data_IF_334221273275
#
_entry.id   IF_334221273275
#
_cell.length_a   1.000
_cell.length_b   1.000
_cell.length_c   1.000
_cell.angle_alpha   90.00
_cell.angle_beta   90.00
_cell.angle_gamma   90.00
#
_symmetry.space_group_name_H-M   'P 1'
#
loop_
_entity.id
_entity.type
_entity.pdbx_description
1 polymer ?
#
# COMPACT_ATOMS: atom_id res chain seq x y z
N UNK A 1 16.43 -32.57 -10.28
CA UNK A 1 16.38 -32.72 -9.08
C UNK A 1 16.19 -31.27 -8.31
N UNK A 2 16.47 -30.07 -9.24
CA UNK A 2 16.41 -29.05 -8.85
C UNK A 2 14.50 -28.22 -8.73
N UNK A 3 14.14 -28.76 -8.99
CA UNK A 3 12.69 -28.36 -9.55
C UNK A 3 11.77 -29.29 -7.54
N UNK A 4 12.48 -29.83 -7.03
CA UNK A 4 11.80 -30.50 -5.78
C UNK A 4 11.78 -29.04 -4.93
N UNK A 5 13.11 -28.71 -5.03
CA UNK A 5 13.76 -27.95 -3.29
C UNK A 5 12.42 -26.53 -3.94
N UNK A 6 12.22 -26.00 -5.00
CA UNK A 6 11.28 -25.32 -5.44
C UNK A 6 10.16 -25.27 -5.17
N UNK A 7 9.76 -26.31 -5.45
CA UNK A 7 8.45 -26.72 -5.25
C UNK A 7 7.92 -26.82 -3.20
N UNK A 8 9.35 -27.89 -2.94
CA UNK A 8 8.94 -27.59 -1.57
C UNK A 8 8.90 -26.04 -0.84
N UNK A 9 9.65 -25.25 -1.57
CA UNK A 9 9.64 -24.18 -0.72
C UNK A 9 8.30 -23.17 -1.04
N UNK A 10 7.95 -23.52 -2.32
CA UNK A 10 6.35 -22.92 -2.32
C UNK A 10 5.76 -23.63 -1.99
N UNK A 11 5.36 -24.68 -1.52
CA UNK A 11 4.30 -25.16 -0.26
C UNK A 11 4.29 -25.14 0.73
N UNK A 12 5.51 -24.94 1.42
CA UNK A 12 6.07 -23.77 2.78
C UNK A 12 5.40 -22.86 3.02
N UNK A 13 5.76 -21.84 1.70
CA UNK A 13 5.01 -20.57 1.67
C UNK A 13 3.75 -20.51 1.68
N UNK A 14 2.97 -21.18 1.00
CA UNK A 14 1.34 -21.14 1.06
C UNK A 14 0.88 -21.74 1.94
N UNK A 15 1.49 -22.64 3.22
CA UNK A 15 0.65 -22.58 4.34
C UNK A 15 1.08 -21.31 5.64
N UNK A 16 1.59 -20.26 5.39
CA UNK A 16 2.05 -19.56 6.35
C UNK A 16 1.62 -17.88 6.22
N UNK A 17 1.27 -17.40 4.92
CA UNK A 17 0.82 -16.37 4.35
C UNK A 17 -0.31 -16.53 3.20
N UNK A 18 -1.10 -15.42 3.64
CA UNK A 18 -2.64 -14.98 3.09
C UNK A 18 -2.53 -13.93 2.24
N UNK A 19 -2.99 -14.02 0.92
CA UNK A 19 -2.97 -12.70 0.21
C UNK A 19 -4.59 -11.80 0.85
N UNK A 20 -4.39 -10.60 1.33
CA UNK A 20 -5.41 -10.08 1.90
C UNK A 20 -5.94 -9.23 0.65
N UNK A 21 -7.75 -9.13 0.72
CA UNK A 21 -8.96 -8.11 0.35
C UNK A 21 -7.98 -6.83 0.27
N UNK A 22 -7.71 -5.94 -1.04
CA UNK A 22 -7.81 -4.76 -1.32
C UNK A 22 -9.23 -3.73 -1.10
N UNK A 23 -9.39 -3.22 -0.73
CA UNK A 23 -10.23 -2.28 -0.24
C UNK A 23 -10.28 -1.50 -1.83
N UNK A 24 -10.98 -0.89 -2.19
CA UNK A 24 -11.52 -0.09 -3.54
C UNK A 24 -12.27 0.71 -3.40
N UNK A 25 -12.27 2.12 -3.45
CA UNK A 25 -13.08 4.06 -3.80
C UNK A 25 -14.17 3.58 -4.51
N UNK A 26 -15.06 3.68 -3.99
CA UNK A 26 -15.20 4.36 -2.74
C UNK A 26 -15.66 3.89 -1.42
N UNK A 27 -15.03 3.05 -0.82
CA UNK A 27 -15.39 2.30 0.38
C UNK A 27 -14.74 3.62 1.19
N UNK A 28 -16.06 3.46 2.34
CA UNK A 28 -15.78 4.37 2.99
C UNK A 28 -14.49 3.54 4.45
N UNK A 29 -14.53 2.51 4.32
CA UNK A 29 -13.38 1.89 5.38
C UNK A 29 -11.73 2.92 4.86
N UNK A 30 -11.74 3.06 3.62
CA UNK A 30 -10.22 3.89 3.69
C UNK A 30 -10.37 5.04 3.95
N UNK A 31 -11.46 5.57 4.80
CA UNK A 31 -11.48 7.00 5.42
C UNK A 31 -10.92 6.85 6.58
N UNK A 32 -11.16 5.80 7.16
CA UNK A 32 -10.23 5.39 8.51
C UNK A 32 -9.15 5.75 8.93
N UNK A 33 -9.03 7.00 10.13
CA UNK A 33 -7.62 7.05 10.51
C UNK A 33 -6.88 5.89 10.96
N UNK A 34 -5.58 5.47 10.87
CA UNK A 34 -4.88 4.49 11.51
C UNK A 34 -4.40 4.93 13.06
N UNK A 35 -4.60 3.78 13.94
CA UNK A 35 -4.25 3.87 15.31
C UNK A 35 -2.98 3.92 15.28
N UNK A 36 -1.64 4.19 15.90
CA UNK A 36 -0.34 3.42 16.37
C UNK A 36 -0.53 2.35 16.68
N UNK A 37 0.56 1.06 16.55
CA UNK A 37 0.81 0.18 16.89
C UNK A 37 1.93 0.39 18.02
N UNK A 38 0.86 -0.48 19.08
CA UNK A 38 1.59 -0.21 20.54
C UNK A 38 2.59 -0.83 20.65
N UNK A 39 2.67 -2.26 20.55
CA UNK A 39 3.62 -3.23 20.23
C UNK A 39 3.71 -4.23 19.14
N UNK A 40 5.13 -4.45 18.58
CA UNK A 40 5.32 -5.33 17.44
C UNK A 40 5.10 -6.83 17.96
N UNK A 41 4.26 -7.42 18.12
CA UNK A 41 3.96 -8.96 18.32
C UNK A 41 4.33 -9.96 17.11
N UNK A 42 4.06 -10.88 17.72
CA UNK A 42 4.19 -11.70 16.16
C UNK A 42 2.86 -11.83 15.69
N UNK A 43 1.88 -11.49 15.86
CA UNK A 43 0.37 -11.37 14.92
C UNK A 43 0.97 -10.27 14.05
N UNK A 44 1.18 -9.15 14.34
CA UNK A 44 1.85 -8.19 13.83
C UNK A 44 2.45 -8.12 12.27
N UNK A 45 3.77 -9.01 12.72
CA UNK A 45 4.78 -9.30 12.49
C UNK A 45 4.43 -10.16 11.08
N UNK A 46 3.30 -11.31 11.07
CA UNK A 46 2.81 -12.14 10.16
C UNK A 46 1.67 -11.08 9.35
N UNK A 47 1.10 -10.33 10.40
CA UNK A 47 0.19 -9.73 9.21
C UNK A 47 0.59 -8.02 8.56
N UNK A 48 2.42 -7.97 8.72
CA UNK A 48 2.79 -7.51 7.62
C UNK A 48 3.51 -8.20 6.46
N UNK A 49 3.88 -9.57 6.71
CA UNK A 49 4.23 -10.79 5.97
C UNK A 49 3.28 -10.55 5.18
N UNK A 50 1.90 -10.94 5.13
CA UNK A 50 0.52 -11.24 4.47
C UNK A 50 0.28 -9.75 4.20
N UNK A 51 0.72 -8.40 4.20
CA UNK A 51 0.78 -7.02 3.47
C UNK A 51 1.67 -7.19 2.39
N UNK A 52 3.05 -7.62 2.76
CA UNK A 52 4.11 -7.69 1.80
C UNK A 52 3.85 -8.68 0.53
N UNK A 53 3.24 -10.09 0.64
CA UNK A 53 2.93 -10.59 0.12
C UNK A 53 1.47 -10.23 -1.00
N UNK A 54 0.33 -9.42 -0.28
CA UNK A 54 -0.64 -8.74 -0.88
C UNK A 54 -0.35 -7.43 -2.04
N UNK A 55 0.69 -7.36 -1.59
CA UNK A 55 1.46 -5.62 -2.39
C UNK A 55 2.18 -6.69 -3.62
N UNK A 56 2.81 -7.36 -3.43
CA UNK A 56 3.39 -8.34 -4.90
C UNK A 56 2.33 -9.14 -5.83
N UNK A 57 1.18 -9.83 -5.11
CA UNK A 57 0.31 -10.45 -5.71
C UNK A 57 -0.86 -9.10 -6.80
N UNK A 58 -0.72 -8.31 -5.91
CA UNK A 58 -1.67 -6.77 -6.76
C UNK A 58 -0.30 -6.25 -7.64
N UNK A 59 1.14 -6.14 -7.98
CA UNK A 59 1.97 -6.08 -8.81
C UNK A 59 1.62 -4.40 -7.88
N UNK A 60 1.68 -4.12 -6.52
CA UNK A 60 2.12 -2.59 -6.24
C UNK A 60 3.56 -2.52 -5.57
N UNK A 61 3.63 -1.04 -5.67
CA UNK A 61 5.23 -1.16 -4.84
C UNK A 61 4.91 -0.05 -3.37
N UNK A 62 4.03 -0.32 -2.96
CA UNK A 62 3.22 0.56 -1.72
C UNK A 62 1.98 -0.31 -1.71
N UNK A 63 1.78 -0.51 -0.01
CA UNK A 63 0.17 -0.71 0.45
C UNK A 63 0.19 -0.18 2.29
N UNK A 64 -0.56 0.72 2.23
CA UNK A 64 -0.59 0.53 3.77
C UNK A 64 -1.93 -0.44 4.44
N UNK A 65 -1.98 -0.01 5.57
CA UNK A 65 -3.07 -1.36 6.27
C UNK A 65 -4.64 -0.71 6.08
N UNK A 66 -4.53 0.31 6.38
CA UNK A 66 -6.04 0.93 5.95
C UNK A 66 -6.27 -0.09 4.71
N UNK A 67 -5.91 0.10 3.62
CA UNK A 67 -6.21 -0.50 2.51
C UNK A 67 -6.76 -2.00 2.33
N UNK A 68 -6.34 -3.00 3.76
CA UNK A 68 -7.28 -3.94 3.75
C UNK A 68 -7.82 -4.65 4.86
N UNK A 69 -8.16 -2.98 5.52
CA UNK A 69 -8.69 -3.23 6.37
C UNK A 69 -8.57 -3.15 7.88
N UNK A 70 -7.54 -3.02 7.94
CA UNK A 70 -6.76 -3.01 9.21
C UNK A 70 -5.99 -1.81 9.52
N UNK A 71 -7.12 -1.26 10.25
CA UNK A 71 -7.23 0.37 10.65
C UNK A 71 -5.39 0.49 11.52
N UNK A 72 -4.60 0.46 11.68
CA UNK A 72 -3.13 0.53 12.38
C UNK A 72 -1.70 1.03 11.73
N UNK A 73 -1.06 1.28 12.31
CA UNK A 73 -0.18 2.74 11.32
C UNK A 73 0.82 1.98 10.96
N UNK A 74 0.59 1.16 9.69
CA UNK A 74 1.52 0.31 9.25
C UNK A 74 1.61 0.35 7.88
N UNK A 75 2.59 0.52 7.18
CA UNK A 75 3.25 0.74 5.42
C UNK A 75 3.89 -0.62 5.30
N UNK A 76 3.72 -1.05 4.26
CA UNK A 76 4.69 -2.07 2.97
C UNK A 76 5.31 -1.11 2.18
N UNK A 77 6.98 -1.35 1.50
CA UNK A 77 7.15 -0.17 0.07
C UNK A 77 8.08 -1.57 -0.51
N UNK A 78 8.10 -1.93 -1.38
CA UNK A 78 8.99 -2.21 -2.45
C UNK A 78 9.32 -1.27 -3.85
N UNK A 79 10.28 -0.72 -3.92
CA UNK A 79 10.46 -0.07 -5.11
C UNK A 79 11.81 -0.38 -6.11
N UNK A 80 12.32 -1.85 -5.44
CA UNK A 80 13.09 -2.26 -5.88
C UNK A 80 12.60 -3.35 -7.86
N UNK A 81 13.82 -3.24 -8.60
CA UNK A 81 13.06 -3.80 -9.60
C UNK A 81 13.09 -5.38 -9.76
N UNK A 82 14.03 -5.76 -8.52
CA UNK A 82 14.12 -7.29 -8.54
C UNK A 82 12.84 -7.67 -7.56
N UNK A 83 12.29 -6.82 -6.96
CA UNK A 83 10.96 -6.98 -5.79
C UNK A 83 11.47 -8.42 -4.90
N UNK A 84 12.32 -8.05 -4.37
CA UNK A 84 12.66 -8.76 -2.75
C UNK A 84 13.19 -7.75 -2.43
N UNK A 85 13.45 -6.59 -1.46
CA UNK A 85 14.02 -5.38 -0.61
C UNK A 85 12.94 -4.62 -0.07
N UNK A 86 11.44 -5.33 0.37
CA UNK A 86 10.52 -4.86 0.56
C UNK A 86 11.24 -3.93 1.72
N UNK A 87 10.68 -2.65 2.29
CA UNK A 87 10.78 -1.81 3.32
C UNK A 87 9.47 -1.98 4.30
N UNK A 88 9.33 -2.27 5.86
CA UNK A 88 8.40 -2.26 6.61
C UNK A 88 8.64 -1.09 7.29
N UNK A 89 7.24 -0.33 7.51
CA UNK A 89 7.28 0.90 8.01
C UNK A 89 6.12 0.97 9.29
N UNK A 90 6.42 0.87 10.65
CA UNK A 90 5.66 1.06 11.65
C UNK A 90 5.23 1.79 12.53
N UNK A 91 4.50 2.39 12.10
CA UNK A 91 4.03 3.97 13.24
C UNK A 91 5.52 5.00 12.62
N UNK A 92 5.50 4.99 11.16
CA UNK A 92 6.01 6.31 10.42
C UNK A 92 5.53 7.46 11.06
N UNK A 93 6.70 8.37 10.48
CA UNK A 93 6.57 9.75 11.05
C UNK A 93 7.53 10.25 9.65
N UNK A 94 6.84 11.52 9.43
CA UNK A 94 7.75 12.69 8.20
C UNK A 94 8.33 13.56 9.12
N UNK A 95 9.51 13.64 9.49
CA UNK A 95 10.48 14.41 10.30
C UNK A 95 10.42 15.87 9.72
N UNK A 96 11.07 15.56 8.35
CA UNK A 96 11.11 16.40 7.42
C UNK A 96 10.66 16.54 5.85
N UNK A 97 10.22 17.54 5.07
CA UNK A 97 10.04 17.42 3.79
C UNK A 97 10.55 18.66 3.20
N UNK A 98 11.63 18.43 1.97
CA UNK A 98 11.82 19.23 1.09
C UNK A 98 11.71 19.23 -0.40
N UNK A 99 11.60 20.69 -1.07
CA UNK A 99 11.19 20.48 -2.51
C UNK A 99 10.14 20.35 -2.40
N UNK A 100 9.69 20.03 -4.19
CA UNK A 100 8.42 20.04 -4.75
C UNK A 100 8.77 19.18 -5.73
N UNK A 101 8.06 18.02 -6.20
CA UNK A 101 7.93 17.06 -7.01
C UNK A 101 6.78 16.16 -7.07
N UNK A 102 6.53 15.53 -8.51
CA UNK A 102 5.25 15.19 -8.38
C UNK A 102 5.55 13.66 -10.12
N UNK A 103 4.83 12.95 -9.49
CA UNK A 103 4.43 11.83 -10.98
C UNK A 103 3.40 11.95 -11.12
N UNK A 104 3.12 10.68 -12.13
CA UNK A 104 1.52 10.10 -12.17
C UNK A 104 1.81 9.07 -11.67
N UNK A 105 0.46 9.25 -10.26
CA UNK A 105 0.40 8.24 -9.12
C UNK A 105 -0.88 7.23 -9.62
N UNK A 106 -0.77 6.12 -9.20
CA UNK A 106 -1.78 4.92 -9.39
C UNK A 106 -1.79 4.40 -7.89
N UNK A 107 -2.67 3.53 -7.81
CA UNK A 107 -3.42 3.36 -6.16
C UNK A 107 -3.79 1.79 -6.58
N UNK A 108 -3.38 0.53 -5.37
CA UNK A 108 -4.43 -0.17 -5.53
C UNK A 108 -5.38 -0.27 -5.74
N UNK A 109 -6.45 0.68 -4.53
CA UNK A 109 -7.40 0.93 -4.13
C UNK A 109 -8.03 1.71 -4.88
N UNK A 110 -7.76 2.40 -6.20
CA UNK A 110 -8.17 2.97 -7.41
C UNK A 110 -7.98 2.69 -8.86
N UNK A 111 -7.77 1.02 -8.73
CA UNK A 111 -7.63 0.60 -10.26
C UNK A 111 -7.80 1.24 -11.19
N UNK A 112 -6.70 1.57 -12.31
CA UNK A 112 -7.08 2.02 -13.69
C UNK A 112 -7.22 2.80 -13.72
N UNK A 113 -7.13 4.13 -12.84
CA UNK A 113 -6.67 5.60 -12.66
C UNK A 113 -5.20 6.11 -12.01
N UNK A 114 -4.85 6.85 -13.27
CA UNK A 114 -3.96 7.57 -12.55
C UNK A 114 -3.76 9.07 -12.80
N UNK A 115 -3.70 10.03 -12.04
CA UNK A 115 -3.03 11.68 -11.74
C UNK A 115 -1.49 12.04 -11.04
N UNK A 116 -1.24 12.99 -11.86
CA UNK A 116 -0.28 13.70 -11.15
C UNK A 116 -0.77 14.90 -9.70
N UNK A 117 0.06 14.26 -9.18
CA UNK A 117 -0.19 14.96 -7.58
C UNK A 117 1.44 15.55 -7.15
N UNK A 118 1.46 17.05 -6.54
CA UNK A 118 2.25 17.52 -6.41
C UNK A 118 2.89 17.46 -4.51
N UNK A 119 4.14 16.76 -4.30
CA UNK A 119 4.61 16.24 -3.24
C UNK A 119 5.77 16.66 -3.15
N UNK A 120 6.55 16.33 -1.67
CA UNK A 120 7.66 16.74 -1.35
C UNK A 120 8.73 16.00 -2.21
N UNK A 121 9.80 16.77 -2.43
CA UNK A 121 10.80 15.62 -3.26
C UNK A 121 11.27 15.02 -2.92
N UNK A 122 11.85 15.63 -1.35
CA UNK A 122 12.97 14.89 -0.31
C UNK A 122 11.88 14.20 0.34
N UNK A 123 12.06 13.41 1.69
CA UNK A 123 11.11 13.78 3.03
C UNK A 123 12.29 12.54 3.70
N UNK A 124 12.17 13.10 5.23
CA UNK A 124 13.15 12.36 6.33
C UNK A 124 12.42 11.70 7.04
N UNK A 125 12.47 10.25 7.22
CA UNK A 125 11.06 9.68 7.81
C UNK A 125 12.03 8.68 8.66
N UNK A 126 11.08 8.49 10.08
CA UNK A 126 11.22 8.18 10.99
C UNK A 126 10.15 6.31 11.34
N UNK A 127 10.77 5.40 11.43
CA UNK A 127 9.54 4.09 11.76
C UNK A 127 10.62 3.13 12.40
N UNK A 128 9.75 2.20 12.73
CA UNK A 128 10.05 0.88 13.12
C UNK A 128 10.15 0.03 12.07
N UNK A 129 11.00 -0.80 12.33
CA UNK A 129 11.25 -1.85 10.97
C UNK A 129 10.11 -3.64 11.59
N UNK A 130 10.08 -4.28 10.85
CA UNK A 130 9.44 -5.64 11.34
C UNK A 130 9.76 -5.85 12.42
N UNK A 131 10.94 -5.95 13.51
CA UNK A 131 11.09 -6.35 14.46
C UNK A 131 11.01 -5.59 15.54
N UNK A 132 10.38 -4.36 14.89
CA UNK A 132 10.07 -3.21 16.42
C UNK A 132 11.44 -2.27 16.76
N UNK A 133 12.22 -2.34 15.72
CA UNK A 133 13.76 -0.80 15.58
C UNK A 133 13.06 -0.30 15.02
N UNK A 134 13.81 0.82 15.93
CA UNK A 134 13.68 2.13 15.54
C UNK A 134 14.30 2.68 14.44
N UNK A 135 14.44 3.33 13.44
CA UNK A 135 15.31 3.63 12.24
C UNK A 135 15.03 4.89 11.34
N UNK A 136 15.95 5.62 10.95
CA UNK A 136 15.38 7.39 10.34
C UNK A 136 15.89 6.46 8.91
N UNK A 137 15.79 6.98 7.61
CA UNK A 137 15.72 7.06 6.24
C UNK A 137 15.79 8.40 6.05
N UNK A 138 16.29 8.56 4.55
CA UNK A 138 16.00 9.71 3.80
C UNK A 138 15.64 8.88 2.20
N UNK A 139 14.53 9.86 1.87
CA UNK A 139 14.16 9.04 0.64
C UNK A 139 13.94 10.44 -0.34
N UNK A 140 13.95 9.83 -1.49
CA UNK A 140 14.11 10.58 -2.46
C UNK A 140 13.05 10.19 -3.35
N UNK A 141 13.21 10.91 -5.27
CA UNK A 141 12.48 10.49 -6.21
C UNK A 141 11.10 9.34 -5.78
N UNK A 142 10.93 8.47 -6.42
CA UNK A 142 9.79 7.34 -6.02
C UNK A 142 9.67 7.09 -5.01
N UNK A 143 10.63 7.19 -4.10
CA UNK A 143 10.36 6.38 -2.85
C UNK A 143 10.04 7.60 -1.90
N UNK A 144 10.19 9.14 -2.36
CA UNK A 144 9.67 10.11 -1.10
C UNK A 144 8.04 10.25 -1.69
N UNK A 145 7.82 9.94 -2.57
CA UNK A 145 6.20 10.03 -3.82
C UNK A 145 5.67 9.17 -2.87
N UNK A 146 6.17 7.76 -3.07
CA UNK A 146 5.26 6.48 -2.12
C UNK A 146 5.35 6.38 -0.64
N UNK A 147 6.57 6.96 -0.03
CA UNK A 147 5.91 6.74 1.24
C UNK A 147 5.14 7.91 1.71
N UNK A 148 5.12 8.96 1.06
CA UNK A 148 3.97 9.97 1.41
C UNK A 148 2.50 9.75 0.67
N UNK A 149 2.53 9.05 -0.23
CA UNK A 149 1.22 8.75 -1.09
C UNK A 149 0.89 7.37 -0.06
N UNK A 150 1.48 6.31 1.18
CA UNK A 150 1.13 4.76 1.84
C UNK A 150 1.10 6.10 2.87
N UNK A 151 1.22 7.02 3.49
CA UNK A 151 1.12 8.12 4.48
C UNK A 151 -0.24 8.48 4.53
N UNK A 152 -0.37 9.16 3.34
CA UNK A 152 -2.10 9.47 3.18
C UNK A 152 -3.17 8.64 3.39
N UNK A 153 -2.79 7.10 3.54
CA UNK A 153 -3.96 6.38 3.44
C UNK A 153 -4.02 6.00 4.97
N UNK A 154 -3.01 5.96 5.71
CA UNK A 154 -2.84 5.76 7.48
C UNK A 154 -4.03 7.46 7.77
N UNK A 155 -4.08 8.33 7.40
CA UNK A 155 -4.92 9.02 7.40
C UNK A 155 -6.35 9.47 6.54
N UNK A 156 -6.65 8.67 6.15
CA UNK A 156 -7.77 8.37 5.41
C UNK A 156 -7.92 8.97 4.41
N UNK A 157 -6.89 9.40 3.76
CA UNK A 157 -6.74 10.42 2.27
C UNK A 157 -6.39 9.64 1.39
N UNK A 158 -6.68 9.58 -0.27
CA UNK A 158 -6.52 8.82 -1.56
C UNK A 158 -6.07 10.10 -2.25
N UNK A 159 -4.87 9.51 -3.17
CA UNK A 159 -4.83 10.58 -4.34
C UNK A 159 -5.74 11.13 -5.12
N UNK A 160 -6.75 11.02 -5.23
CA UNK A 160 -7.74 11.45 -5.87
C UNK A 160 -8.67 12.62 -5.24
N UNK A 161 -8.27 12.87 -3.86
CA UNK A 161 -8.54 13.50 -3.06
C UNK A 161 -8.04 15.18 -3.31
N UNK A 162 -6.22 14.82 -4.06
CA UNK A 162 -5.77 16.04 -4.48
C UNK A 162 -6.70 16.85 -5.90
N UNK A 163 -7.12 16.18 -6.61
CA UNK A 163 -7.58 16.09 -8.11
C UNK A 163 -9.16 17.08 -7.66
N UNK A 164 -9.48 17.34 -8.90
CA UNK A 164 -10.22 18.70 -9.35
C UNK A 164 -11.89 17.62 -9.06
N UNK A 165 -12.85 18.00 -8.25
CA UNK A 165 -14.29 17.58 -8.08
C UNK A 165 -14.70 16.67 -9.37
N UNK A 166 -14.55 17.45 -10.77
CA UNK A 166 -14.68 16.82 -11.61
C UNK A 166 -13.92 15.67 -12.11
N UNK A 167 -12.66 15.61 -11.74
CA UNK A 167 -11.80 14.16 -12.15
C UNK A 167 -12.31 13.70 -11.26
N UNK A 168 -12.12 13.84 -9.82
CA UNK A 168 -13.21 12.78 -9.18
C UNK A 168 -14.13 11.66 -9.20
N UNK A 169 -15.21 12.54 -9.45
CA UNK A 169 -16.22 12.00 -9.83
C UNK A 169 -16.14 11.09 -11.09
N UNK A 170 -15.54 11.13 -12.19
CA UNK A 170 -15.01 10.24 -13.17
C UNK A 170 -14.29 9.51 -12.87
N UNK A 171 -13.67 9.53 -12.14
CA UNK A 171 -12.96 8.00 -11.59
C UNK A 171 -13.97 7.22 -10.92
N UNK A 172 -14.86 7.48 -9.83
CA UNK A 172 -15.81 7.34 -9.41
C UNK A 172 -16.73 6.23 -10.36
N UNK A 173 -16.96 6.68 -11.48
CA UNK A 173 -18.34 6.78 -11.87
C UNK A 173 -17.47 5.50 -13.21
N UNK A 174 -16.12 5.39 -13.44
CA UNK A 174 -15.31 4.71 -14.02
C UNK A 174 -15.18 2.90 -13.19
N UNK A 175 -14.77 3.43 -12.28
CA UNK A 175 -14.67 2.17 -10.96
C UNK A 175 -16.45 1.65 -10.69
N UNK A 176 -17.52 2.10 -10.71
CA UNK A 176 -18.39 1.85 -10.64
C UNK A 176 -19.64 0.91 -11.87
N UNK A 177 -18.65 1.62 -13.04
CA UNK A 177 -19.04 1.02 -13.91
C UNK A 177 -18.35 -0.74 -13.63
N UNK A 178 -16.93 -0.65 -13.72
CA UNK A 178 -16.11 -1.80 -13.19
C UNK A 178 -16.82 -2.99 -12.60
N UNK A 179 -17.34 -2.38 -11.33
CA UNK A 179 -17.56 -3.37 -10.66
C UNK A 179 -18.65 -3.99 -10.89
N UNK A 180 -19.54 -2.58 -11.78
CA UNK A 180 -20.86 -3.98 -11.83
C UNK A 180 -20.82 -4.97 -13.25
N UNK A 181 -19.99 -4.46 -14.01
CA UNK A 181 -19.35 -5.98 -15.23
C UNK A 181 -19.00 -6.71 -14.92
N UNK A 182 -18.31 -6.95 -13.90
CA UNK A 182 -17.81 -7.95 -13.31
C UNK A 182 -18.93 -8.85 -12.62
N UNK A 183 -19.83 -8.15 -11.45
CA UNK A 183 -20.63 -8.40 -10.90
C UNK A 183 -21.52 -9.57 -11.71
N UNK A 184 -22.31 -8.63 -13.17
CA UNK A 184 -22.79 -9.45 -14.00
C UNK A 184 -22.04 -10.73 -14.65
N UNK A 185 -20.59 -10.76 -14.18
CA UNK A 185 -19.97 -11.98 -15.28
C UNK A 185 -19.43 -13.24 -14.17
N UNK A 186 -19.58 -12.38 -12.80
CA UNK A 186 -18.97 -13.59 -12.15
C UNK A 186 -20.48 -14.53 -11.43
N UNK A 187 -21.82 -13.86 -12.26
CA UNK A 187 -23.06 -14.64 -11.98
C UNK A 187 -23.26 -15.58 -12.90
N UNK A 188 -22.65 -15.39 -14.16
CA UNK A 188 -22.83 -16.35 -15.18
C UNK A 188 -21.75 -17.81 -15.01
N UNK A 189 -20.92 -17.58 -14.57
CA UNK A 189 -19.90 -18.58 -14.15
C UNK A 189 -20.71 -19.85 -12.82
#
# INVERSE_FOLDING_TARGET
HLSTRRQRQMCIRDRYMSVLQVLTFPDERLRTVAKPVEKVTPEIQKFVDDMIETMYDEEGIGLAATQVDFHQRIVVIDISETRDQPMVLINPEILDKRGEDGIEEGCLSVPGARALVSRAAEVTVKALDRDGKEYTFEADDLLAICVQHELDHLEGKLFVDYLSPLKRKRIQDKLAKIKRFNEKHASQA
#
